data_IF_456281239019
#
_entry.id   IF_456281239019
#
_cell.length_a   1.000
_cell.length_b   1.000
_cell.length_c   1.000
_cell.angle_alpha   90.00
_cell.angle_beta   90.00
_cell.angle_gamma   90.00
#
_symmetry.space_group_name_H-M   'P 1'
#
loop_
_entity.id
_entity.type
_entity.pdbx_description
1 polymer ?
#
# COMPACT_ATOMS: atom_id res chain seq x y z
N UNK A 1 -18.58 -7.47 20.52
CA UNK A 1 -19.44 -5.92 19.62
C UNK A 1 -19.42 -6.74 18.47
N UNK A 2 -20.12 -6.11 18.08
CA UNK A 2 -20.70 -6.44 16.16
C UNK A 2 -19.61 -6.32 15.60
N UNK A 3 -19.39 -7.31 14.88
CA UNK A 3 -17.89 -7.17 13.66
C UNK A 3 -18.08 -5.74 12.56
N UNK A 4 -17.39 -5.39 12.15
CA UNK A 4 -17.58 -4.20 11.00
C UNK A 4 -17.69 -4.75 10.09
N UNK A 5 -18.65 -4.70 9.52
CA UNK A 5 -18.52 -4.91 7.92
C UNK A 5 -18.55 -3.93 7.10
N UNK A 6 -17.54 -4.27 6.05
CA UNK A 6 -17.13 -3.44 4.93
C UNK A 6 -15.86 -3.09 4.84
N UNK A 7 -15.26 -2.22 3.77
CA UNK A 7 -14.18 -1.68 4.15
C UNK A 7 -13.54 -0.43 4.74
N UNK A 8 -12.70 -0.36 5.60
CA UNK A 8 -12.15 0.76 5.87
C UNK A 8 -10.31 1.47 5.84
N UNK A 9 -9.94 1.99 5.01
CA UNK A 9 -8.44 2.50 4.40
C UNK A 9 -8.23 2.98 5.77
N UNK A 10 -6.81 2.41 6.18
CA UNK A 10 -6.07 3.06 7.21
C UNK A 10 -5.07 3.89 6.56
N UNK A 11 -4.44 3.37 5.16
CA UNK A 11 -3.43 4.51 5.28
C UNK A 11 -2.90 4.07 3.47
N UNK A 12 -2.35 5.05 2.59
CA UNK A 12 -2.14 4.71 1.18
C UNK A 12 -1.11 5.13 1.02
N UNK A 13 -0.25 4.44 0.13
CA UNK A 13 1.57 4.89 -0.59
C UNK A 13 1.51 6.23 -1.93
N UNK A 14 1.22 7.24 -1.03
CA UNK A 14 1.03 8.38 -2.18
C UNK A 14 2.83 8.15 -2.71
N UNK A 15 3.38 8.25 -2.19
CA UNK A 15 5.02 7.91 -3.20
C UNK A 15 4.75 7.16 -4.43
N UNK A 16 4.02 6.39 -4.01
CA UNK A 16 4.30 4.78 -5.28
C UNK A 16 3.31 5.09 -5.82
N UNK A 17 2.50 5.74 -6.05
CA UNK A 17 1.48 6.35 -7.28
C UNK A 17 2.14 7.26 -8.10
N UNK A 18 2.44 7.91 -7.66
CA UNK A 18 3.68 9.17 -8.22
C UNK A 18 5.02 8.66 -8.64
N UNK A 19 5.43 7.93 -7.73
CA UNK A 19 6.81 7.19 -8.71
C UNK A 19 6.74 5.77 -9.67
N UNK A 20 5.68 5.36 -9.99
CA UNK A 20 5.13 4.15 -10.58
C UNK A 20 3.93 4.32 -10.80
N UNK A 21 4.20 3.30 -12.20
CA UNK A 21 2.63 3.48 -13.23
C UNK A 21 2.36 1.73 -12.26
N UNK A 22 1.25 1.83 -12.09
CA UNK A 22 0.08 0.63 -11.52
C UNK A 22 -0.61 -0.47 -12.67
N UNK A 23 0.34 -1.69 -12.63
CA UNK A 23 0.28 -2.35 -13.83
C UNK A 23 -1.35 -3.48 -13.44
N UNK A 24 -0.83 -3.98 -12.20
CA UNK A 24 -1.92 -4.77 -11.44
C UNK A 24 -1.81 -4.57 -10.08
N UNK A 25 -3.31 -4.79 -9.47
CA UNK A 25 -3.33 -5.05 -8.09
C UNK A 25 -4.27 -6.55 -7.24
N UNK A 26 -3.25 -6.45 -6.48
CA UNK A 26 -3.78 -8.01 -5.73
C UNK A 26 -3.91 -7.39 -4.15
N UNK A 27 -4.79 -8.35 -3.53
CA UNK A 27 -5.54 -7.93 -1.81
C UNK A 27 -4.86 -9.32 -1.38
N UNK A 28 -4.03 -9.12 -0.37
CA UNK A 28 -3.16 -10.11 0.37
C UNK A 28 -3.87 -9.70 2.13
N UNK A 29 -3.42 -10.71 2.91
CA UNK A 29 -3.65 -10.37 4.27
C UNK A 29 -2.16 -10.16 4.80
N UNK A 30 -2.04 -9.99 6.37
CA UNK A 30 -0.95 -9.76 6.66
C UNK A 30 -0.82 -10.32 8.22
N UNK A 31 0.29 -11.06 8.74
CA UNK A 31 0.46 -11.85 9.82
C UNK A 31 0.71 -10.08 10.56
N UNK A 32 0.51 -9.64 11.88
CA UNK A 32 0.83 -9.00 12.58
C UNK A 32 0.92 -9.37 14.18
N UNK A 33 1.05 -8.99 15.43
CA UNK A 33 1.45 -9.19 16.42
C UNK A 33 -0.06 -8.33 16.68
N UNK A 34 -0.28 -8.48 18.27
CA UNK A 34 -1.00 -7.92 18.77
C UNK A 34 -0.82 -6.47 19.01
N UNK A 35 -0.07 -6.12 19.55
CA UNK A 35 0.63 -4.36 19.20
C UNK A 35 0.90 -3.60 18.25
N UNK A 36 1.01 -4.74 17.18
CA UNK A 36 0.78 -3.89 15.95
C UNK A 36 -0.36 -3.62 15.15
N UNK A 37 -1.65 -4.28 15.48
CA UNK A 37 -2.64 -4.37 14.92
C UNK A 37 -3.11 -2.89 15.78
N UNK A 38 -3.01 -2.67 17.21
CA UNK A 38 -3.58 -1.55 17.73
C UNK A 38 -2.57 -0.50 17.06
N UNK A 39 -1.62 -0.38 16.88
CA UNK A 39 -0.88 0.46 16.08
C UNK A 39 -1.36 1.05 14.52
N UNK A 40 -1.58 -0.14 14.18
CA UNK A 40 -2.23 -0.02 12.75
C UNK A 40 -3.65 0.32 12.77
N UNK A 41 -4.22 0.37 13.67
CA UNK A 41 -5.95 0.69 14.12
C UNK A 41 -5.61 2.20 14.34
N UNK A 42 -4.60 2.79 15.02
CA UNK A 42 -4.44 3.92 15.26
C UNK A 42 -3.75 4.54 14.28
N UNK A 43 -3.69 4.15 13.22
CA UNK A 43 -3.14 4.89 11.78
C UNK A 43 -1.33 5.29 11.91
N UNK A 44 -0.97 4.38 13.08
CA UNK A 44 0.68 4.85 13.28
C UNK A 44 1.43 4.21 12.53
N UNK A 45 1.34 3.75 11.18
CA UNK A 45 1.87 2.86 10.48
C UNK A 45 2.08 3.41 8.57
N UNK A 46 3.26 3.67 8.26
CA UNK A 46 3.29 4.23 7.11
C UNK A 46 3.91 3.42 5.99
N UNK A 47 3.59 3.52 4.70
CA UNK A 47 4.05 2.15 3.61
C UNK A 47 5.07 3.52 2.95
N UNK A 48 5.57 4.40 3.12
CA UNK A 48 6.63 5.06 2.14
C UNK A 48 8.16 4.60 2.33
N UNK A 49 8.22 4.16 0.88
CA UNK A 49 9.68 3.27 0.58
C UNK A 49 9.48 1.93 0.83
N UNK A 50 7.82 1.24 1.34
CA UNK A 50 7.83 -0.16 1.57
C UNK A 50 7.92 -1.02 -0.09
N UNK A 51 8.76 -1.63 -0.20
CA UNK A 51 8.17 -3.03 -1.26
C UNK A 51 8.08 -4.52 -0.63
N UNK A 52 7.67 -5.44 -1.48
CA UNK A 52 7.29 -6.75 -1.45
C UNK A 52 8.30 -7.39 -1.59
N UNK A 53 8.97 -9.00 -1.22
CA UNK A 53 9.70 -9.84 -1.76
C UNK A 53 9.25 -10.80 -1.42
N UNK A 54 9.76 -11.92 -2.33
CA UNK A 54 9.28 -13.41 -2.18
C UNK A 54 10.45 -14.06 -2.62
N UNK A 55 10.39 -14.73 -1.17
CA UNK A 55 11.55 -15.42 -1.03
C UNK A 55 11.31 -17.04 -0.15
N UNK A 56 11.60 -18.11 -0.95
CA UNK A 56 11.12 -19.69 -0.71
C UNK A 56 10.00 -19.77 -0.84
N UNK A 57 9.11 -19.10 -1.94
CA UNK A 57 7.47 -19.25 -1.78
C UNK A 57 6.74 -18.45 -0.80
N UNK A 58 7.18 -17.76 0.29
CA UNK A 58 6.71 -16.85 1.00
C UNK A 58 6.89 -15.38 0.11
N UNK A 59 5.47 -13.94 0.68
CA UNK A 59 5.69 -13.37 0.80
C UNK A 59 5.65 -12.50 1.99
N UNK A 60 6.84 -11.32 1.58
CA UNK A 60 6.88 -10.31 3.04
C UNK A 60 7.13 -8.96 2.60
N UNK A 61 6.35 -8.16 3.03
CA UNK A 61 6.38 -7.02 2.74
C UNK A 61 7.48 -6.08 3.56
N UNK A 62 8.24 -5.59 3.09
CA UNK A 62 9.60 -4.68 3.21
C UNK A 62 9.73 -3.20 3.84
N UNK A 63 10.08 -2.69 4.53
CA UNK A 63 10.23 -1.00 4.77
C UNK A 63 8.92 -0.39 5.32
N UNK A 64 7.74 -1.22 5.66
CA UNK A 64 6.96 -0.57 6.12
C UNK A 64 6.76 -0.90 7.66
N UNK A 65 6.38 0.70 8.04
CA UNK A 65 6.93 1.03 9.80
C UNK A 65 5.39 0.97 10.06
N UNK A 66 5.53 -0.13 11.14
CA UNK A 66 4.60 0.25 12.30
C UNK A 66 5.17 0.55 13.47
N UNK A 67 4.82 2.03 14.00
CA UNK A 67 4.83 2.41 15.22
C UNK A 67 5.16 1.44 16.57
N UNK A 68 5.65 1.68 17.30
CA UNK A 68 5.45 0.78 18.78
C UNK A 68 4.27 1.21 19.43
N UNK A 69 3.42 0.77 20.09
CA UNK A 69 2.41 0.83 21.08
C UNK A 69 2.84 1.52 22.25
N UNK A 70 1.81 2.26 22.37
CA UNK A 70 2.55 3.25 24.07
C UNK A 70 2.13 2.40 25.12
N UNK A 71 1.54 1.54 25.26
CA UNK A 71 1.37 0.43 26.48
C UNK A 71 1.40 -0.75 26.03
N UNK A 72 2.15 -1.20 24.88
CA UNK A 72 2.69 -2.36 24.87
C UNK A 72 4.59 -3.03 25.21
N UNK A 73 4.62 -1.95 25.66
CA UNK A 73 6.39 -2.30 25.86
C UNK A 73 7.00 -2.96 25.65
N UNK A 74 7.17 -4.26 26.29
CA UNK A 74 7.86 -5.37 25.95
C UNK A 74 7.61 -6.50 24.84
N UNK A 75 6.09 -5.79 24.76
CA UNK A 75 5.76 -7.28 23.62
C UNK A 75 5.69 -6.14 22.51
N UNK A 76 6.28 -5.19 22.43
CA UNK A 76 6.36 -4.25 20.78
C UNK A 76 7.66 -4.48 20.25
N UNK A 77 7.47 -5.20 18.94
CA UNK A 77 8.14 -5.61 17.72
C UNK A 77 8.88 -4.43 17.38
N UNK A 78 9.92 -4.73 16.74
CA UNK A 78 10.87 -3.96 15.83
C UNK A 78 9.70 -3.20 14.70
N UNK A 79 9.61 -2.11 14.74
CA UNK A 79 8.26 -0.94 13.61
C UNK A 79 9.15 -1.88 12.19
N UNK A 80 10.16 -1.85 11.64
CA UNK A 80 10.63 -2.13 10.47
C UNK A 80 10.58 -3.66 10.34
N UNK A 81 10.49 -4.53 11.04
CA UNK A 81 10.09 -6.07 10.97
C UNK A 81 9.25 -6.13 9.67
N UNK A 82 10.09 -7.09 8.82
CA UNK A 82 9.74 -7.51 7.93
C UNK A 82 8.12 -8.18 7.96
N UNK A 83 6.92 -8.23 7.59
CA UNK A 83 5.75 -8.93 7.72
C UNK A 83 5.74 -10.08 6.59
N UNK A 84 5.21 -11.00 7.23
CA UNK A 84 4.23 -11.89 6.17
C UNK A 84 3.30 -11.72 5.64
N UNK A 85 2.77 -11.46 4.29
CA UNK A 85 1.82 -11.39 3.90
C UNK A 85 1.34 -12.71 3.06
N UNK A 86 -0.33 -13.10 3.41
CA UNK A 86 -0.41 -13.80 2.98
C UNK A 86 -1.32 -13.96 1.33
N UNK A 87 -1.24 -15.28 0.66
CA UNK A 87 -1.88 -15.10 -0.52
C UNK A 87 -2.21 -16.30 -0.84
N UNK A 88 -3.42 -16.68 -1.69
CA UNK A 88 -3.55 -18.08 -2.23
C UNK A 88 -2.02 -18.28 -2.93
N UNK A 89 -1.92 -19.58 -3.43
CA UNK A 89 -0.70 -20.14 -3.47
C UNK A 89 -0.56 -20.15 -4.80
N UNK A 90 -1.91 -19.94 -5.94
CA UNK A 90 -1.84 -20.19 -6.87
C UNK A 90 -1.48 -18.29 -7.36
N UNK A 91 -1.98 -16.88 -6.77
CA UNK A 91 -1.71 -15.74 -6.74
C UNK A 91 0.01 -15.92 -6.78
N UNK A 92 0.59 -16.09 -5.53
CA UNK A 92 1.65 -15.97 -5.36
C UNK A 92 2.47 -16.26 -6.34
N UNK A 93 2.41 -17.40 -6.93
CA UNK A 93 3.54 -18.40 -8.23
C UNK A 93 2.51 -17.53 -9.31
N UNK A 94 1.91 -17.15 -9.57
CA UNK A 94 1.89 -15.76 -10.51
C UNK A 94 2.34 -14.26 -10.84
N UNK A 95 2.30 -13.88 -9.46
CA UNK A 95 3.09 -13.03 -9.06
C UNK A 95 4.98 -13.45 -9.03
N UNK A 96 5.27 -14.05 -8.62
CA UNK A 96 6.31 -14.66 -8.73
C UNK A 96 6.98 -14.70 -9.88
N UNK A 97 6.37 -15.03 -10.60
CA UNK A 97 6.51 -15.14 -12.21
C UNK A 97 7.07 -14.12 -12.58
N UNK A 98 5.73 -12.71 -12.45
CA UNK A 98 5.53 -11.59 -13.10
C UNK A 98 6.97 -10.84 -12.54
N UNK A 99 7.32 -10.67 -10.78
CA UNK A 99 8.21 -10.26 -10.56
C UNK A 99 9.55 -10.36 -11.18
N UNK A 100 10.05 -11.66 -11.91
CA UNK A 100 11.15 -11.86 -12.14
C UNK A 100 11.36 -10.68 -13.50
N UNK A 101 10.21 -10.06 -14.26
CA UNK A 101 10.46 -9.06 -15.54
C UNK A 101 11.12 -8.34 -14.98
N UNK A 102 11.94 -7.46 -15.92
CA UNK A 102 12.83 -6.34 -15.97
C UNK A 102 11.66 -5.08 -15.44
N UNK A 103 12.30 -4.22 -14.41
CA UNK A 103 11.52 -2.56 -14.23
C UNK A 103 10.51 -2.78 -13.32
N UNK A 104 9.56 -4.31 -13.10
CA UNK A 104 8.98 -4.59 -12.28
C UNK A 104 8.98 -4.99 -10.47
N UNK A 105 8.59 -4.00 -9.85
CA UNK A 105 8.49 -4.63 -8.34
C UNK A 105 6.95 -4.45 -7.84
N UNK A 106 6.98 -5.10 -6.54
CA UNK A 106 5.42 -5.30 -6.17
C UNK A 106 5.66 -4.42 -4.80
N UNK A 107 4.53 -3.56 -4.52
CA UNK A 107 4.64 -2.63 -4.25
C UNK A 107 3.42 -2.57 -2.92
N UNK A 108 3.42 -2.11 -1.95
CA UNK A 108 2.21 -2.37 -0.82
C UNK A 108 1.85 -0.87 -1.44
N UNK A 109 0.29 -0.93 -1.47
CA UNK A 109 -0.34 0.69 -2.00
C UNK A 109 -1.19 1.06 -1.13
N UNK A 110 -1.73 0.49 -0.25
CA UNK A 110 -2.62 0.54 0.88
C UNK A 110 -2.99 -0.41 1.66
N UNK A 111 -3.20 0.19 3.46
CA UNK A 111 -3.59 -0.97 4.08
C UNK A 111 -5.30 -0.39 4.69
N UNK A 112 -6.34 -1.37 4.63
CA UNK A 112 -7.66 -1.14 5.23
C UNK A 112 -7.75 -2.41 5.93
N UNK A 113 -8.87 -2.08 6.72
CA UNK A 113 -9.99 -3.05 7.46
C UNK A 113 -11.13 -3.83 6.45
N UNK A 114 -11.21 -4.91 6.33
CA UNK A 114 -11.99 -5.46 5.65
C UNK A 114 -12.58 -7.15 6.74
N UNK A 115 -13.90 -6.24 6.91
CA UNK A 115 -14.49 -7.52 7.98
C UNK A 115 -14.01 -7.43 8.98
N UNK A 116 -13.36 -6.59 9.78
CA UNK A 116 -12.41 -6.53 11.16
C UNK A 116 -10.93 -7.17 10.73
N UNK A 117 -10.91 -7.44 9.42
CA UNK A 117 -9.02 -7.71 8.99
C UNK A 117 -8.25 -7.01 8.28
N UNK A 118 -6.80 -6.78 9.15
CA UNK A 118 -6.20 -5.87 8.55
C UNK A 118 -5.85 -7.00 6.99
N UNK A 119 -6.24 -5.72 5.86
CA UNK A 119 -5.67 -6.31 4.10
C UNK A 119 -4.88 -5.16 3.68
N UNK A 120 -4.12 -6.04 2.88
CA UNK A 120 -2.59 -4.81 1.90
C UNK A 120 -3.14 -5.28 1.04
N UNK A 121 -3.04 -3.89 0.01
CA UNK A 121 -3.74 -3.86 -1.83
C UNK A 121 -1.92 -3.85 -2.07
N UNK A 122 -1.78 -4.62 -2.36
CA UNK A 122 -0.53 -4.79 -3.62
C UNK A 122 -0.21 -4.01 -4.94
N UNK A 123 0.36 -3.66 -5.69
CA UNK A 123 0.69 -2.95 -6.91
C UNK A 123 2.03 -4.34 -7.11
N UNK A 124 1.45 -4.41 -8.40
CA UNK A 124 2.99 -4.84 -9.47
C UNK A 124 2.65 -3.81 -10.44
N UNK A 125 4.26 -2.81 -9.89
CA UNK A 125 4.53 -1.56 -10.50
C UNK A 125 5.49 -1.48 -11.61
N UNK A 126 5.11 -0.13 -12.23
CA UNK A 126 6.39 -0.35 -13.45
C UNK A 126 7.39 0.99 -12.91
N UNK A 127 8.63 1.43 -12.50
CA UNK A 127 8.98 2.91 -12.34
C UNK A 127 8.45 3.50 -13.42
N UNK A 128 8.39 4.82 -12.80
CA UNK A 128 8.13 6.06 -14.00
C UNK A 128 9.66 6.05 -14.06
N UNK A 129 9.56 7.03 -15.27
CA UNK A 129 10.83 7.65 -15.76
C UNK A 129 10.45 9.18 -15.65
N UNK A 130 11.77 9.96 -15.24
CA UNK A 130 11.50 11.29 -15.19
C UNK A 130 10.28 12.44 -15.90
N UNK A 131 10.48 11.85 -17.33
CA UNK A 131 9.23 12.81 -18.09
C UNK A 131 8.22 12.09 -18.18
N UNK A 132 8.11 11.32 -17.33
CA UNK A 132 6.16 10.67 -17.29
C UNK A 132 6.06 11.30 -15.96
N UNK A 133 6.78 11.58 -14.61
CA UNK A 133 6.37 11.81 -13.24
C UNK A 133 6.23 13.61 -14.02
N UNK A 134 6.71 14.42 -14.82
CA UNK A 134 6.10 15.72 -15.32
C UNK A 134 5.28 15.67 -15.91
N UNK A 135 4.91 14.73 -16.94
CA UNK A 135 3.89 14.34 -17.99
C UNK A 135 2.31 14.35 -16.85
N UNK A 136 2.68 13.82 -15.67
CA UNK A 136 1.35 13.25 -14.85
C UNK A 136 1.33 14.37 -13.90
N UNK A 137 2.41 14.95 -13.58
CA UNK A 137 2.26 16.05 -12.85
C UNK A 137 1.34 17.60 -13.53
N UNK A 138 1.99 17.74 -14.73
CA UNK A 138 1.06 18.50 -15.77
C UNK A 138 -0.34 18.37 -16.20
N UNK A 139 -0.08 17.09 -16.53
CA UNK A 139 -2.14 16.75 -16.29
C UNK A 139 -2.57 16.58 -15.58
N UNK A 140 -2.20 16.26 -14.11
CA UNK A 140 -2.96 16.85 -13.01
C UNK A 140 -3.56 18.39 -12.38
N UNK A 141 -2.23 19.02 -12.99
CA UNK A 141 -2.51 20.74 -12.76
C UNK A 141 -3.60 21.47 -14.11
N UNK A 142 -3.42 21.06 -15.28
CA UNK A 142 -3.94 21.13 -16.10
C UNK A 142 -5.64 20.84 -16.19
N UNK A 143 -6.15 19.78 -14.90
CA UNK A 143 -7.32 19.35 -14.69
C UNK A 143 -7.82 20.11 -13.75
N UNK A 144 -7.18 20.28 -12.67
CA UNK A 144 -7.54 21.27 -11.45
C UNK A 144 -7.87 22.58 -12.35
N UNK A 145 -7.19 23.25 -13.22
CA UNK A 145 -7.53 24.62 -13.70
C UNK A 145 -8.96 24.56 -14.53
N UNK A 146 -8.68 23.70 -15.42
CA UNK A 146 -10.45 23.09 -15.84
C UNK A 146 -11.40 23.21 -14.98
N UNK A 147 -11.33 22.38 -13.98
CA UNK A 147 -12.00 22.17 -13.00
C UNK A 147 -12.53 23.62 -12.58
N UNK A 148 -11.52 24.94 -12.44
CA UNK A 148 -11.64 25.92 -11.92
C UNK A 148 -12.45 26.82 -12.69
N UNK A 149 -12.48 26.92 -13.89
CA UNK A 149 -12.66 27.72 -14.87
C UNK A 149 -14.20 27.12 -14.64
N UNK A 150 -14.80 26.08 -15.36
CA UNK A 150 -15.98 25.80 -14.72
C UNK A 150 -16.62 26.43 -13.42
N UNK A 151 -16.11 25.96 -12.77
CA UNK A 151 -16.89 26.57 -11.49
C UNK A 151 -16.88 28.41 -11.47
N UNK A 152 -16.17 28.79 -11.80
CA UNK A 152 -16.13 30.29 -12.03
C UNK A 152 -17.05 30.72 -13.07
N UNK A 153 -17.52 29.94 -14.45
CA UNK A 153 -18.90 29.98 -15.38
C UNK A 153 -20.30 29.70 -14.13
N UNK A 154 -20.10 28.70 -13.70
CA UNK A 154 -20.92 28.56 -12.78
C UNK A 154 -21.85 29.26 -11.70
N UNK A 155 -20.37 30.04 -11.53
CA UNK A 155 -20.99 31.48 -10.40
C UNK A 155 -21.67 32.66 -10.91
N UNK A 156 -21.34 32.87 -12.40
CA UNK A 156 -21.83 34.12 -12.64
C UNK A 156 -23.52 33.93 -13.61
#
# INVERSE_FOLDING_TARGET
MPKQTGTKQITANRKAFHEYFVLERFEAGIELFGTEVKSVRAGQVNLKDSFCTIKNGELFARGMHISPYEHGNIFNRDPMRPKRLLMHKRELLKLQSRVMQDGVALIPLSLYFKDSRVKVELGLCKGKKLHDKRDSTADREAKRDIDRAMKERNYR
#
